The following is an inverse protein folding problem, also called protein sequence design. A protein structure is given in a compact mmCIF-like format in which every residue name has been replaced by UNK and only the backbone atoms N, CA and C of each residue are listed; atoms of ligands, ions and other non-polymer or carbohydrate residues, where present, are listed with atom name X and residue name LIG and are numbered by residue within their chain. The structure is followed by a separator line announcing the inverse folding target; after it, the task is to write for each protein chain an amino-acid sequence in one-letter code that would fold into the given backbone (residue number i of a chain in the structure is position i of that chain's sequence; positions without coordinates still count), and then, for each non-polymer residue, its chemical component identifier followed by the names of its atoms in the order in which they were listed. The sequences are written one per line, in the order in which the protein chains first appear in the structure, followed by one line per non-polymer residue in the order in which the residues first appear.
data_IF_906214081741
#
_entry.id   IF_906214081741
#
_cell.length_a   1.000
_cell.length_b   1.000
_cell.length_c   1.000
_cell.angle_alpha   90.00
_cell.angle_beta   90.00
_cell.angle_gamma   90.00
#
_symmetry.space_group_name_H-M   'P 1'
#
loop_
_entity.id
_entity.type
_entity.pdbx_description
1 polymer ?
#
# COMPACT_ATOMS: atom_id res chain seq x y z
N UNK A 1 -88.80 -25.16 12.80
CA UNK A 1 -87.60 -25.80 13.31
C UNK A 1 -86.25 -24.31 11.82
N UNK A 2 -86.15 -23.42 12.14
CA UNK A 2 -85.57 -22.65 11.36
C UNK A 2 -83.85 -22.77 11.54
N UNK A 3 -83.36 -23.63 10.08
CA UNK A 3 -81.93 -23.89 10.34
C UNK A 3 -81.18 -23.07 10.18
N UNK A 4 -80.72 -22.27 10.77
CA UNK A 4 -79.46 -20.80 10.78
C UNK A 4 -78.07 -21.72 10.59
N UNK A 5 -78.08 -21.49 9.10
CA UNK A 5 -76.99 -21.24 7.96
C UNK A 5 -75.64 -20.77 8.92
N UNK A 6 -74.77 -21.62 9.35
CA UNK A 6 -73.46 -20.85 10.17
C UNK A 6 -72.37 -20.03 9.17
N UNK A 7 -72.00 -19.11 9.21
CA UNK A 7 -71.24 -18.50 7.79
C UNK A 7 -69.93 -19.54 8.13
N UNK A 8 -69.32 -19.50 6.65
CA UNK A 8 -68.29 -19.95 6.77
C UNK A 8 -66.91 -19.60 7.05
N UNK A 9 -65.83 -20.29 8.20
CA UNK A 9 -64.66 -19.52 8.57
C UNK A 9 -64.14 -19.47 7.60
N UNK A 10 -63.48 -17.73 7.21
CA UNK A 10 -62.65 -17.12 6.68
C UNK A 10 -61.73 -17.72 6.59
N UNK A 11 -60.43 -18.32 5.46
CA UNK A 11 -59.05 -18.82 5.34
C UNK A 11 -58.41 -18.04 6.35
N UNK A 12 -57.70 -18.55 7.27
CA UNK A 12 -56.92 -18.10 8.23
C UNK A 12 -55.50 -17.76 7.65
N UNK A 13 -54.83 -16.31 7.99
CA UNK A 13 -54.19 -15.37 7.12
C UNK A 13 -52.47 -16.16 7.28
N UNK A 14 -52.33 -17.28 7.56
CA UNK A 14 -51.44 -17.92 7.40
C UNK A 14 -51.06 -19.10 6.52
N UNK A 15 -52.11 -18.99 5.25
CA UNK A 15 -51.71 -19.17 3.91
C UNK A 15 -51.11 -18.82 2.72
N UNK A 16 -50.70 -17.14 3.33
CA UNK A 16 -50.32 -15.95 2.01
C UNK A 16 -48.78 -16.31 2.36
N UNK A 17 -48.23 -16.85 3.33
CA UNK A 17 -46.43 -17.13 3.19
C UNK A 17 -46.13 -17.98 2.76
N UNK A 18 -46.25 -18.19 1.11
CA UNK A 18 -45.54 -19.28 0.13
C UNK A 18 -44.39 -18.53 0.38
N UNK A 19 -43.09 -19.20 1.43
CA UNK A 19 -41.86 -18.94 1.31
C UNK A 19 -41.35 -19.18 -0.28
N UNK A 20 -40.87 -17.75 -1.17
CA UNK A 20 -40.52 -17.84 -2.59
C UNK A 20 -39.51 -18.58 -2.81
N UNK A 21 -39.24 -19.81 -3.29
CA UNK A 21 -37.61 -20.38 -3.19
C UNK A 21 -36.53 -19.50 -3.40
N UNK A 22 -35.56 -19.43 -2.11
CA UNK A 22 -34.93 -18.79 -2.07
C UNK A 22 -33.70 -18.66 -3.66
N UNK A 23 -33.12 -17.75 -3.85
CA UNK A 23 -32.87 -17.91 -4.73
C UNK A 23 -31.49 -18.79 -5.36
N UNK A 24 -31.17 -19.18 -6.24
CA UNK A 24 -30.51 -20.46 -6.53
C UNK A 24 -29.20 -19.38 -5.81
N UNK A 25 -28.15 -20.18 -4.52
CA UNK A 25 -26.88 -19.84 -4.76
C UNK A 25 -25.88 -19.25 -6.14
N UNK A 26 -25.44 -18.03 -5.88
CA UNK A 26 -24.48 -17.17 -6.88
C UNK A 26 -23.21 -18.68 -6.99
N UNK A 27 -23.46 -19.11 -8.19
CA UNK A 27 -21.92 -19.85 -8.65
C UNK A 27 -20.35 -19.21 -7.94
N UNK A 28 -19.64 -19.75 -6.82
CA UNK A 28 -18.56 -19.17 -6.48
C UNK A 28 -17.62 -18.62 -7.34
N UNK A 29 -17.67 -18.99 -8.95
CA UNK A 29 -16.76 -18.71 -9.89
C UNK A 29 -16.97 -17.60 -10.39
N UNK A 30 -18.23 -16.80 -10.46
CA UNK A 30 -18.86 -15.54 -10.33
C UNK A 30 -18.65 -14.58 -9.44
N UNK A 31 -18.95 -15.37 -8.64
CA UNK A 31 -18.64 -14.52 -6.79
C UNK A 31 -16.89 -13.85 -7.27
N UNK A 32 -16.16 -14.99 -7.33
CA UNK A 32 -14.83 -14.28 -7.15
C UNK A 32 -14.22 -13.76 -8.63
N UNK A 33 -14.83 -13.67 -10.02
CA UNK A 33 -14.80 -12.68 -10.82
C UNK A 33 -15.86 -11.47 -10.80
N UNK A 34 -16.32 -11.69 -9.63
CA UNK A 34 -17.21 -10.24 -9.44
C UNK A 34 -16.18 -9.51 -8.70
N UNK A 35 -15.41 -10.23 -7.47
CA UNK A 35 -14.66 -9.57 -7.13
C UNK A 35 -12.98 -9.08 -7.72
N UNK A 36 -12.80 -9.72 -7.97
CA UNK A 36 -11.86 -9.49 -9.24
C UNK A 36 -11.85 -8.16 -10.43
N UNK A 37 -12.98 -8.05 -10.67
CA UNK A 37 -13.51 -7.28 -11.85
C UNK A 37 -13.52 -5.73 -10.97
N UNK A 38 -14.01 -5.88 -9.33
CA UNK A 38 -14.00 -4.98 -8.41
C UNK A 38 -12.59 -3.83 -8.27
N UNK A 39 -11.96 -5.49 -7.42
CA UNK A 39 -10.06 -5.06 -7.74
C UNK A 39 -9.72 -4.29 -8.13
N UNK A 40 -10.11 -4.92 -9.51
CA UNK A 40 -9.13 -4.12 -10.91
C UNK A 40 -9.93 -2.30 -11.27
N UNK A 41 -11.14 -2.20 -10.72
CA UNK A 41 -11.79 -1.09 -10.63
C UNK A 41 -11.25 0.13 -10.07
N UNK A 42 -11.06 -0.55 -8.44
CA UNK A 42 -10.08 0.10 -7.74
C UNK A 42 -8.77 0.56 -7.71
N UNK A 43 -8.01 -0.70 -8.43
CA UNK A 43 -6.94 -0.23 -9.02
C UNK A 43 -6.56 0.81 -9.93
N UNK A 44 -7.80 0.72 -10.66
CA UNK A 44 -7.76 1.73 -11.86
C UNK A 44 -8.02 3.28 -11.82
N UNK A 45 -8.88 3.19 -10.82
CA UNK A 45 -9.80 4.94 -10.83
C UNK A 45 -10.23 5.22 -9.57
N UNK A 46 -9.95 3.83 -8.30
CA UNK A 46 -10.90 3.75 -7.13
C UNK A 46 -9.59 4.24 -5.94
N UNK A 47 -10.56 4.20 -4.62
CA UNK A 47 -10.00 4.69 -3.28
C UNK A 47 -9.56 3.48 -2.65
N UNK A 48 -8.67 3.50 -1.27
CA UNK A 48 -9.06 2.84 -0.32
C UNK A 48 -10.07 1.65 -0.09
N UNK A 49 -10.86 3.13 -0.35
CA UNK A 49 -12.79 2.37 0.36
C UNK A 49 -12.92 1.66 -0.71
N UNK A 50 -12.80 1.50 -1.80
CA UNK A 50 -13.44 0.50 -2.70
C UNK A 50 -12.77 -0.36 -2.70
N UNK A 51 -11.30 -1.07 -2.50
CA UNK A 51 -10.90 -1.87 -1.75
C UNK A 51 -11.42 -2.54 -0.69
N UNK A 52 -11.63 -1.64 0.30
CA UNK A 52 -12.24 -2.66 1.38
C UNK A 52 -13.26 -2.75 1.29
N UNK A 53 -14.65 -2.15 0.03
CA UNK A 53 -15.73 -2.45 -0.06
C UNK A 53 -15.70 -3.93 -0.43
N UNK A 54 -14.95 -3.91 -1.88
CA UNK A 54 -14.88 -4.81 -2.25
C UNK A 54 -14.78 -6.50 -1.54
N UNK A 55 -13.40 -6.27 -0.12
CA UNK A 55 -13.25 -7.42 0.19
C UNK A 55 -14.31 -7.77 1.08
N UNK A 56 -14.94 -6.61 1.73
CA UNK A 56 -15.94 -6.67 2.65
C UNK A 56 -17.14 -7.39 1.88
N UNK A 57 -17.29 -7.59 0.81
CA UNK A 57 -18.56 -7.88 -0.05
C UNK A 57 -17.88 -9.40 -0.02
N UNK A 58 -16.85 -9.81 -0.28
CA UNK A 58 -16.07 -11.31 -0.32
C UNK A 58 -16.25 -12.16 0.70
N UNK A 59 -15.99 -11.63 1.84
CA UNK A 59 -16.32 -11.53 3.61
C UNK A 59 -17.73 -12.07 3.80
N UNK A 60 -18.38 -11.65 3.07
CA UNK A 60 -19.90 -11.56 3.62
C UNK A 60 -20.33 -12.56 2.81
N UNK A 61 -20.03 -12.58 1.28
CA UNK A 61 -20.62 -13.94 0.44
C UNK A 61 -20.10 -15.05 1.15
N UNK A 62 -19.24 -14.98 1.45
CA UNK A 62 -18.06 -16.13 1.89
C UNK A 62 -19.01 -17.21 2.90
N UNK A 63 -19.50 -16.14 4.05
CA UNK A 63 -20.20 -16.59 5.66
C UNK A 63 -21.52 -17.08 5.13
N UNK A 64 -22.04 -16.34 3.76
CA UNK A 64 -23.46 -17.32 3.61
C UNK A 64 -23.07 -18.50 2.63
N UNK A 65 -21.86 -18.25 1.97
CA UNK A 65 -21.67 -19.67 1.13
C UNK A 65 -21.15 -21.29 2.27
N UNK A 66 -20.65 -20.92 3.10
CA UNK A 66 -20.12 -21.74 4.40
C UNK A 66 -20.51 -23.32 3.77
N UNK A 67 -19.52 -24.13 3.85
CA UNK A 67 -18.09 -24.29 3.47
C UNK A 67 -17.77 -23.85 2.07
N UNK A 68 -16.72 -22.87 1.94
CA UNK A 68 -16.65 -22.29 0.57
C UNK A 68 -15.37 -22.60 0.60
N UNK A 69 -14.51 -22.84 0.91
CA UNK A 69 -12.94 -22.75 0.93
C UNK A 69 -12.50 -22.14 -0.38
N UNK A 70 -12.90 -21.87 -1.23
CA UNK A 70 -12.04 -21.59 -2.70
C UNK A 70 -12.59 -19.86 -2.33
N UNK A 71 -13.55 -19.11 -1.90
CA UNK A 71 -13.72 -17.83 -1.46
C UNK A 71 -12.84 -17.20 -0.41
N UNK A 72 -12.48 -18.22 0.80
CA UNK A 72 -11.68 -18.28 1.96
C UNK A 72 -10.10 -18.08 1.14
N UNK A 73 -9.65 -18.68 -0.10
CA UNK A 73 -8.45 -18.82 -0.30
C UNK A 73 -8.12 -17.84 -1.40
N UNK A 74 -9.16 -17.19 -1.90
CA UNK A 74 -9.46 -16.19 -2.58
C UNK A 74 -8.72 -15.05 -1.59
N UNK A 75 -10.32 -14.79 -0.45
CA UNK A 75 -9.74 -13.43 0.56
C UNK A 75 -8.27 -13.89 0.89
N UNK A 76 -7.79 -14.68 1.54
CA UNK A 76 -6.11 -14.88 1.52
C UNK A 76 -5.07 -14.09 1.02
N UNK A 77 -5.38 -14.53 -0.81
CA UNK A 77 -4.35 -13.85 -1.20
C UNK A 77 -4.23 -12.60 -1.86
N UNK A 78 -3.38 -11.71 -1.71
CA UNK A 78 -3.05 -10.54 -2.83
C UNK A 78 -4.29 -10.17 -3.71
N UNK A 79 -5.16 -9.27 -3.04
CA UNK A 79 -5.94 -8.68 -4.20
C UNK A 79 -5.42 -9.06 -5.68
N UNK A 80 -4.61 -8.30 -6.01
CA UNK A 80 -3.75 -8.25 -7.19
C UNK A 80 -3.33 -9.03 -7.73
N UNK A 81 -3.89 -9.78 -8.23
CA UNK A 81 -3.61 -11.23 -8.96
C UNK A 81 -2.39 -10.91 -9.87
N UNK A 82 -2.25 -10.12 -10.50
CA UNK A 82 -1.12 -9.53 -11.95
C UNK A 82 -0.24 -8.62 -11.33
N UNK A 83 1.04 -9.35 -11.18
CA UNK A 83 1.96 -8.17 -10.73
C UNK A 83 2.31 -6.92 -12.12
N UNK A 84 1.88 -7.15 -12.80
CA UNK A 84 2.31 -5.63 -13.85
C UNK A 84 1.10 -4.95 -13.69
N UNK A 85 -0.15 -5.32 -13.14
CA UNK A 85 -1.24 -4.21 -12.70
C UNK A 85 -0.31 -3.79 -11.63
N UNK A 86 0.33 -4.07 -10.16
CA UNK A 86 1.04 -3.73 -9.35
C UNK A 86 1.84 -2.32 -10.02
N UNK A 87 2.83 -2.75 -10.91
CA UNK A 87 3.83 -2.06 -11.30
C UNK A 87 3.05 -0.96 -12.08
N UNK A 88 2.18 -1.10 -12.47
CA UNK A 88 1.51 0.46 -13.59
C UNK A 88 0.99 1.24 -12.10
N UNK A 89 0.21 0.25 -10.92
CA UNK A 89 -0.35 1.46 -9.85
C UNK A 89 1.37 1.85 -9.09
N UNK A 90 2.10 1.33 -8.88
CA UNK A 90 3.31 2.00 -8.32
C UNK A 90 4.04 2.90 -9.34
N UNK A 91 3.98 2.89 -10.64
CA UNK A 91 4.08 3.54 -12.07
C UNK A 91 5.58 3.27 -11.96
N UNK A 92 5.98 2.32 -11.75
CA UNK A 92 6.98 1.73 -12.29
C UNK A 92 7.29 0.46 -13.18
N UNK A 93 8.66 -0.17 -13.15
CA UNK A 93 8.52 -1.75 -14.20
C UNK A 93 9.81 -2.51 -13.51
N UNK A 94 9.88 -3.90 -13.98
CA UNK A 94 9.93 -4.90 -13.50
C UNK A 94 12.29 -4.93 -13.81
N UNK A 95 12.52 -3.80 -14.09
CA UNK A 95 13.94 -4.22 -14.07
C UNK A 95 14.28 -2.59 -13.49
N UNK A 96 13.29 -2.17 -12.05
CA UNK A 96 13.60 -0.98 -11.21
C UNK A 96 14.56 -1.57 -10.29
N UNK A 97 15.60 -1.34 -9.71
CA UNK A 97 15.83 -2.02 -8.27
C UNK A 97 14.71 -1.52 -7.35
N UNK A 98 14.68 -2.69 -6.51
CA UNK A 98 14.22 -2.64 -5.03
C UNK A 98 14.07 -1.48 -4.20
N UNK A 99 15.69 -0.88 -3.98
CA UNK A 99 15.95 0.66 -3.30
C UNK A 99 15.05 1.56 -4.17
N UNK A 100 14.79 1.59 -5.23
CA UNK A 100 14.26 2.88 -6.19
C UNK A 100 12.83 2.55 -6.31
N UNK A 101 12.57 1.64 -5.93
CA UNK A 101 11.14 1.47 -6.45
C UNK A 101 10.45 1.68 -4.75
N UNK A 102 11.12 1.14 -3.57
CA UNK A 102 10.55 1.57 -2.40
C UNK A 102 11.06 2.85 -2.27
N UNK A 103 11.63 3.91 -2.51
CA UNK A 103 11.34 5.02 -2.70
C UNK A 103 10.23 5.69 -3.31
N UNK A 104 10.42 5.19 -4.78
CA UNK A 104 8.95 5.79 -5.37
C UNK A 104 7.85 5.72 -4.59
N UNK A 105 7.64 3.97 -3.89
CA UNK A 105 6.52 3.94 -3.22
C UNK A 105 6.25 4.81 -2.34
N UNK A 106 7.59 5.63 -1.25
CA UNK A 106 7.53 5.96 -0.45
C UNK A 106 6.56 7.73 -0.77
N UNK A 107 7.13 8.18 -1.70
CA UNK A 107 6.93 9.45 -2.69
C UNK A 107 5.16 9.62 -2.87
N UNK A 108 5.11 8.36 -3.53
CA UNK A 108 3.66 8.13 -3.90
C UNK A 108 2.83 8.27 -2.72
N UNK A 109 3.19 7.24 -1.98
CA UNK A 109 2.21 7.22 -0.24
C UNK A 109 2.04 8.06 0.36
N UNK A 110 3.22 8.86 0.48
CA UNK A 110 2.82 10.38 0.82
C UNK A 110 1.92 11.02 0.39
N UNK A 111 1.65 11.39 -0.74
CA UNK A 111 0.63 12.12 -1.76
C UNK A 111 -0.43 11.65 -1.73
N UNK A 112 -0.17 10.42 -1.81
CA UNK A 112 -2.03 9.96 -2.25
C UNK A 112 -2.17 9.06 -1.15
N UNK A 113 -2.97 9.47 0.28
CA UNK A 113 -3.53 9.83 0.95
C UNK A 113 -4.17 8.47 1.20
N UNK A 114 -5.37 9.05 0.14
CA UNK A 114 -6.75 7.78 -0.49
C UNK A 114 -6.72 6.48 -1.05
N UNK A 115 -5.41 6.55 -1.25
CA UNK A 115 -5.15 5.43 -2.23
C UNK A 115 -3.76 4.10 -1.18
N UNK A 116 -3.35 5.32 -0.17
CA UNK A 116 -1.99 4.32 0.39
C UNK A 116 -2.06 2.91 0.72
N UNK A 117 -3.46 2.16 0.86
CA UNK A 117 -3.93 0.62 1.03
C UNK A 117 -3.34 0.35 -0.38
N UNK A 118 -3.80 0.79 -1.51
CA UNK A 118 -3.89 0.26 -2.77
C UNK A 118 -2.54 0.11 -2.89
N UNK A 119 -1.58 1.13 -3.04
CA UNK A 119 -0.32 1.06 -3.19
C UNK A 119 0.43 0.23 -2.46
N UNK A 120 0.24 -0.44 -0.81
CA UNK A 120 0.57 -1.02 0.08
C UNK A 120 0.79 -2.57 -0.86
N UNK A 121 -0.64 -2.77 -1.21
CA UNK A 121 -1.31 -4.32 -1.83
C UNK A 121 -0.53 -4.21 -2.66
N UNK A 122 -0.14 -3.33 -3.75
CA UNK A 122 0.82 -3.37 -5.09
C UNK A 122 2.54 -3.85 -4.52
N UNK A 123 2.87 -2.61 -3.92
CA UNK A 123 4.09 -3.02 -3.18
C UNK A 123 4.45 -4.50 -2.35
N UNK A 124 3.04 -4.80 -1.96
CA UNK A 124 3.30 -7.03 -1.18
C UNK A 124 3.58 -7.67 -2.81
N UNK A 125 2.61 -7.32 -3.95
CA UNK A 125 2.17 -8.34 -5.02
C UNK A 125 3.81 -8.05 -5.21
N UNK A 126 4.65 -6.87 -5.42
CA UNK A 126 5.91 -6.95 -6.18
C UNK A 126 6.52 -7.87 -5.36
N UNK A 127 6.56 -7.81 -4.28
CA UNK A 127 7.55 -8.57 -3.34
C UNK A 127 7.34 -9.63 -3.49
N UNK A 128 6.19 -10.19 -3.31
CA UNK A 128 6.12 -11.56 -3.51
C UNK A 128 6.23 -12.21 -5.00
N UNK A 129 6.48 -11.42 -6.15
CA UNK A 129 6.46 -11.70 -7.18
C UNK A 129 8.29 -11.64 -7.83
N UNK A 130 8.98 -10.96 -7.19
CA UNK A 130 10.57 -10.97 -7.17
C UNK A 130 11.22 -11.38 -6.25
N UNK A 131 10.24 -12.30 -5.18
CA UNK A 131 10.53 -12.94 -3.51
C UNK A 131 11.88 -11.91 -3.36
N UNK A 132 11.70 -10.96 -2.87
CA UNK A 132 12.50 -9.97 -2.23
C UNK A 132 12.59 -9.66 -0.91
N UNK A 133 13.14 -10.30 -0.31
CA UNK A 133 13.38 -10.15 1.25
C UNK A 133 13.64 -8.54 1.63
N UNK A 134 13.79 -7.75 0.74
CA UNK A 134 13.76 -6.61 1.26
C UNK A 134 12.83 -5.49 1.31
N UNK A 135 12.06 -5.92 0.13
CA UNK A 135 10.79 -5.50 0.41
C UNK A 135 9.63 -5.85 1.15
N UNK A 136 9.89 -7.14 1.80
CA UNK A 136 9.16 -7.82 2.54
C UNK A 136 9.06 -7.67 3.79
N UNK A 137 10.71 -7.29 4.34
CA UNK A 137 10.66 -6.92 5.46
C UNK A 137 10.37 -5.11 6.43
N UNK A 138 10.41 -4.44 4.68
CA UNK A 138 9.92 -3.06 4.92
C UNK A 138 8.52 -3.38 4.93
N UNK A 139 7.75 -4.14 4.54
CA UNK A 139 5.99 -4.46 4.59
C UNK A 139 5.64 -4.52 6.27
N UNK A 140 6.59 -5.48 6.77
CA UNK A 140 6.55 -6.02 8.51
C UNK A 140 6.30 -4.80 9.11
N UNK A 141 7.50 -3.55 8.86
CA UNK A 141 7.87 -2.85 10.01
C UNK A 141 9.03 -2.92 10.47
N UNK A 142 9.95 -4.07 9.93
CA UNK A 142 11.46 -4.38 10.18
C UNK A 142 12.18 -3.38 9.93
N UNK A 143 12.38 -1.69 10.66
CA UNK A 143 12.45 -0.69 10.52
C UNK A 143 14.19 -1.13 10.38
N UNK A 144 14.99 -0.82 9.53
CA UNK A 144 16.18 -1.01 9.08
C UNK A 144 16.57 -1.81 7.73
N UNK A 145 15.40 -2.01 7.15
CA UNK A 145 15.94 -2.64 5.49
C UNK A 145 16.20 -1.82 4.94
N UNK A 146 16.89 -1.01 5.43
CA UNK A 146 17.77 0.26 4.26
C UNK A 146 18.79 -0.69 3.86
N UNK A 147 18.99 -1.30 2.67
CA UNK A 147 20.38 -1.23 2.35
C UNK A 147 21.56 -1.48 3.27
N UNK A 148 21.99 -2.15 3.60
CA UNK A 148 23.09 -1.68 4.31
C UNK A 148 24.20 -1.47 4.00
N UNK A 149 24.70 -0.13 3.68
CA UNK A 149 25.72 0.17 2.96
C UNK A 149 25.52 0.77 1.58
N UNK A 150 25.62 1.84 1.90
CA UNK A 150 26.33 3.38 0.69
C UNK A 150 25.23 4.11 -0.06
N UNK A 151 23.98 3.80 0.33
CA UNK A 151 22.92 4.48 -0.13
C UNK A 151 23.17 5.76 0.46
N UNK A 152 22.89 7.11 -0.01
CA UNK A 152 23.19 8.59 1.02
C UNK A 152 21.90 8.81 1.49
N UNK A 153 22.31 8.80 3.01
CA UNK A 153 20.60 8.92 3.36
C UNK A 153 20.06 10.52 2.51
N UNK A 154 18.59 10.20 2.60
CA UNK A 154 18.15 11.97 1.80
C UNK A 154 18.05 12.57 3.08
N UNK A 155 18.33 14.28 2.59
CA UNK A 155 18.18 15.37 3.39
C UNK A 155 16.82 15.76 3.68
N UNK A 156 16.15 15.72 4.79
CA UNK A 156 14.67 16.55 5.37
C UNK A 156 14.24 17.42 4.50
N UNK A 157 13.37 18.31 4.13
CA UNK A 157 12.34 18.85 3.01
C UNK A 157 12.14 19.63 4.22
N UNK A 158 12.92 20.62 4.47
CA UNK A 158 12.16 21.79 5.81
C UNK A 158 11.38 22.65 5.02
N UNK A 159 10.82 22.36 3.76
CA UNK A 159 10.28 23.37 3.21
C UNK A 159 10.75 24.32 2.02
N UNK A 160 10.51 23.72 0.54
CA UNK A 160 11.58 24.68 0.18
C UNK A 160 12.86 24.69 -0.07
N UNK A 161 13.76 23.84 0.74
CA UNK A 161 14.72 23.70 0.69
C UNK A 161 15.11 22.38 -0.36
N UNK A 162 14.17 21.98 -1.23
CA UNK A 162 15.17 20.35 -2.10
C UNK A 162 16.43 20.84 -2.95
N UNK A 163 16.34 22.42 -3.51
CA UNK A 163 17.40 22.53 -4.36
C UNK A 163 19.00 22.40 -3.64
N UNK A 164 18.97 23.20 -2.22
CA UNK A 164 19.58 22.81 -1.46
C UNK A 164 20.02 21.93 -1.13
N UNK A 165 19.20 20.61 -0.87
CA UNK A 165 19.42 19.35 -0.02
C UNK A 165 20.04 18.40 -1.59
N UNK A 166 19.97 18.77 -2.98
CA UNK A 166 20.19 18.39 -4.08
C UNK A 166 21.44 18.48 -3.94
N UNK A 167 21.82 20.10 -3.76
CA UNK A 167 23.33 20.56 -3.79
C UNK A 167 24.23 20.38 -3.13
N UNK A 168 23.63 20.04 -1.51
CA UNK A 168 24.35 19.48 -0.35
C UNK A 168 24.70 17.86 -0.72
N UNK A 169 23.81 17.07 -1.52
CA UNK A 169 24.07 16.02 -1.53
C UNK A 169 24.96 15.35 -2.35
N UNK A 170 25.00 16.09 -3.74
CA UNK A 170 25.70 16.32 -5.20
C UNK A 170 27.20 16.81 -4.56
N UNK A 171 27.27 17.74 -3.75
CA UNK A 171 28.93 18.14 -2.94
C UNK A 171 29.52 17.21 -1.88
N UNK A 172 28.42 16.72 -1.13
CA UNK A 172 29.07 14.99 -0.17
C UNK A 172 29.37 14.23 -1.21
N UNK A 173 29.25 13.73 -2.17
CA UNK A 173 29.36 12.62 -2.93
C UNK A 173 30.79 12.97 -3.94
N UNK A 174 31.69 14.16 -4.16
CA UNK A 174 32.52 14.59 -4.60
C UNK A 174 33.31 14.34 -3.82
N UNK A 175 34.63 13.36 -3.25
CA UNK A 175 35.34 13.12 -2.40
C UNK A 175 36.65 13.85 -2.41
N UNK A 176 37.19 14.83 -2.99
CA UNK A 176 38.05 15.44 -2.34
C UNK A 176 37.07 16.95 -2.13
N UNK A 177 35.83 17.29 -1.94
CA UNK A 177 35.27 18.00 -1.64
C UNK A 177 34.74 17.90 0.03
N UNK A 178 34.50 16.14 0.13
CA UNK A 178 34.32 15.71 1.54
C UNK A 178 35.75 16.23 2.42
N UNK A 179 36.26 15.42 1.61
CA UNK A 179 37.44 15.61 2.60
C UNK A 179 37.89 17.04 2.84
N UNK A 180 37.62 17.74 2.04
CA UNK A 180 38.09 19.30 2.12
C UNK A 180 37.33 19.65 3.53
N UNK A 181 35.99 19.26 3.49
CA UNK A 181 35.09 19.86 4.49
C UNK A 181 35.56 19.17 6.25
N UNK A 182 36.23 17.54 5.81
CA UNK A 182 36.42 17.12 7.10
C UNK A 182 37.87 17.56 7.40
N UNK A 183 38.41 17.97 7.01
CA UNK A 183 39.56 18.54 7.31
C UNK A 183 39.70 19.82 8.15
N UNK A 184 38.90 20.51 7.52
CA UNK A 184 38.37 22.03 7.81
C UNK A 184 37.47 21.69 9.47
N UNK A 185 36.78 21.03 9.32
CA UNK A 185 36.15 20.43 10.68
C UNK A 185 36.93 20.32 11.74
N UNK A 186 38.11 19.57 11.24
CA UNK A 186 39.08 19.26 12.30
C UNK A 186 39.95 19.86 12.86
N UNK A 187 41.03 20.72 11.70
CA UNK A 187 41.97 21.52 12.11
C UNK A 187 41.55 22.96 12.54
N UNK A 188 40.29 23.31 12.74
CA UNK A 188 40.14 24.42 13.29
C UNK A 188 40.70 24.72 14.93
N UNK A 189 41.25 25.60 14.66
CA UNK A 189 41.96 26.31 16.42
C UNK A 189 41.76 27.54 16.23
N UNK A 190 41.49 28.43 15.00
CA UNK A 190 41.13 30.00 16.04
C UNK A 190 39.63 30.16 16.09
N UNK A 191 39.54 31.40 17.06
CA UNK A 191 38.26 32.62 17.11
C UNK A 191 38.24 33.15 15.79
N UNK A 192 39.00 33.76 15.01
CA UNK A 192 38.50 34.49 13.59
C UNK A 192 37.45 33.78 12.89
N UNK A 193 37.44 32.45 12.73
CA UNK A 193 36.56 31.22 11.84
C UNK A 193 35.51 30.74 12.31
N UNK A 194 35.00 31.10 13.34
CA UNK A 194 34.19 30.17 14.38
C UNK A 194 32.86 30.25 13.92
N UNK A 195 32.65 30.90 12.71
CA UNK A 195 31.37 30.29 11.85
C UNK A 195 31.37 29.99 10.59
N UNK A 196 32.51 29.35 10.01
CA UNK A 196 32.91 28.71 9.08
C UNK A 196 33.60 27.44 9.26
N UNK A 197 33.81 27.59 10.68
CA UNK A 197 34.01 26.53 11.61
C UNK A 197 32.55 25.29 12.06
N UNK A 198 31.93 26.39 12.48
CA UNK A 198 30.67 25.84 12.79
C UNK A 198 30.15 25.06 11.21
N UNK A 199 30.14 26.07 10.25
CA UNK A 199 29.37 25.28 9.15
C UNK A 199 30.08 24.06 8.67
N UNK A 200 31.48 23.61 8.97
CA UNK A 200 32.33 22.49 8.42
C UNK A 200 32.20 21.86 9.26
N UNK A 201 31.92 21.68 10.15
CA UNK A 201 31.43 20.83 11.03
C UNK A 201 30.11 20.32 11.17
N UNK A 202 28.84 21.40 10.69
CA UNK A 202 27.62 20.53 10.46
C UNK A 202 28.02 19.62 9.17
N UNK A 203 28.32 20.57 7.83
CA UNK A 203 28.54 19.81 6.85
C UNK A 203 29.03 18.62 6.99
N UNK A 204 30.09 18.68 7.43
CA UNK A 204 31.17 16.92 8.08
C UNK A 204 30.14 16.33 8.48
N UNK A 205 29.17 16.44 9.75
CA UNK A 205 28.14 15.33 10.37
C UNK A 205 27.13 15.18 9.24
N UNK A 206 26.85 15.85 8.17
CA UNK A 206 26.16 15.56 7.24
C UNK A 206 26.16 14.48 6.03
N UNK A 207 27.80 14.88 5.82
CA UNK A 207 28.60 13.77 4.64
C UNK A 207 29.13 12.29 5.00
N UNK A 208 28.64 12.14 6.62
CA UNK A 208 29.30 10.95 7.44
C UNK A 208 27.89 10.21 7.16
#
# INVERSE_FOLDING_TARGET
RLGVAMPAVAPSPASLWDPSPSPPPVPVDKVIAAYDRAVKEALDHGTDEDLRSARQALRTVAQYHAPAPALEERERRNPIQHPDDAYQLLQTNADVDDALLLVGYQVYAAESHARSELLRVALERVAEARHSAYLLRFLRGEADAGPAHDMPRGLHNLGNTCYLNSLLQYLGFIAPIRDAVHRAGTEAKSAEHQRALSLAHELDALFR
#
